data_IF_365132819953
#
_entry.id   IF_365132819953
#
_cell.length_a   1.000
_cell.length_b   1.000
_cell.length_c   1.000
_cell.angle_alpha   90.00
_cell.angle_beta   90.00
_cell.angle_gamma   90.00
#
_symmetry.space_group_name_H-M   'P 1'
#
loop_
_entity.id
_entity.type
_entity.pdbx_description
1 polymer ?
#
# COMPACT_ATOMS: atom_id res chain seq x y z
N UNK A 1 6.53 18.03 -58.37
CA UNK A 1 6.73 16.96 -57.14
C UNK A 1 6.13 17.28 -55.82
N UNK A 2 6.05 18.65 -55.29
CA UNK A 2 5.56 18.73 -54.18
C UNK A 2 4.01 18.67 -53.75
N UNK A 3 3.33 19.09 -54.85
CA UNK A 3 1.61 18.72 -54.86
C UNK A 3 0.90 16.88 -55.15
N UNK A 4 2.04 16.24 -55.16
CA UNK A 4 1.64 15.23 -55.17
C UNK A 4 1.67 13.96 -54.02
N UNK A 5 3.00 15.05 -53.11
CA UNK A 5 2.78 14.61 -51.82
C UNK A 5 1.89 14.76 -50.76
N UNK A 6 1.40 15.94 -51.26
CA UNK A 6 0.18 16.69 -50.53
C UNK A 6 -0.79 15.82 -50.39
N UNK A 7 -1.22 15.13 -51.63
CA UNK A 7 -2.52 14.20 -51.56
C UNK A 7 -2.26 12.37 -51.44
N UNK A 8 -1.26 12.78 -51.31
CA UNK A 8 -0.90 10.81 -50.69
C UNK A 8 -1.13 10.93 -49.17
N UNK A 9 -0.98 12.43 -48.35
CA UNK A 9 -1.07 11.81 -47.09
C UNK A 9 -2.31 12.74 -46.50
N UNK A 10 -3.16 13.22 -47.46
CA UNK A 10 -4.41 13.67 -47.31
C UNK A 10 -5.66 11.85 -47.35
N UNK A 11 -4.90 11.16 -48.41
CA UNK A 11 -5.65 9.65 -48.26
C UNK A 11 -5.30 8.94 -47.04
N UNK A 12 -4.26 8.84 -46.08
CA UNK A 12 -4.51 8.01 -44.95
C UNK A 12 -4.50 8.60 -43.96
N UNK A 13 -5.34 9.42 -43.73
CA UNK A 13 -6.07 10.26 -42.73
C UNK A 13 -7.44 10.21 -42.54
N UNK A 14 -8.04 9.53 -44.29
CA UNK A 14 -9.23 8.89 -44.25
C UNK A 14 -9.95 7.66 -43.92
N UNK A 15 -8.66 6.54 -43.82
CA UNK A 15 -8.77 5.35 -43.33
C UNK A 15 -9.18 5.55 -41.63
N UNK A 16 -10.88 5.92 -41.25
CA UNK A 16 -11.50 5.42 -40.08
C UNK A 16 -11.71 4.12 -40.37
N UNK A 17 -10.89 3.06 -39.48
CA UNK A 17 -10.88 1.85 -39.30
C UNK A 17 -12.60 2.16 -38.29
N UNK A 18 -13.57 1.94 -39.08
CA UNK A 18 -14.86 1.27 -38.15
C UNK A 18 -14.74 -0.07 -37.69
N UNK A 19 -14.60 -0.12 -36.59
CA UNK A 19 -14.66 -1.62 -36.16
C UNK A 19 -16.30 -1.79 -36.16
N UNK A 20 -16.51 -1.95 -37.43
CA UNK A 20 -18.41 -2.27 -37.17
C UNK A 20 -18.45 -3.52 -36.63
N UNK A 21 -19.42 -3.50 -36.45
CA UNK A 21 -20.10 -4.87 -35.77
C UNK A 21 -20.53 -5.98 -36.53
N UNK A 22 -19.34 -6.42 -36.91
CA UNK A 22 -19.39 -7.44 -38.35
C UNK A 22 -21.02 -8.39 -38.31
N UNK A 23 -21.64 -8.28 -36.85
CA UNK A 23 -23.36 -9.00 -37.05
C UNK A 23 -22.81 -10.56 -36.60
N UNK A 24 -24.05 -11.28 -36.39
CA UNK A 24 -23.63 -12.15 -36.08
C UNK A 24 -23.78 -13.45 -37.16
N UNK A 25 -23.39 -14.32 -37.61
CA UNK A 25 -22.87 -15.29 -38.43
C UNK A 25 -23.48 -16.57 -38.47
N UNK A 26 -24.37 -16.97 -38.63
CA UNK A 26 -25.33 -18.32 -38.21
C UNK A 26 -26.18 -18.00 -37.10
N UNK A 27 -26.43 -19.50 -36.77
CA UNK A 27 -27.59 -19.84 -36.04
C UNK A 27 -27.26 -19.00 -34.38
N UNK A 28 -27.47 -18.26 -33.83
CA UNK A 28 -27.74 -18.10 -32.33
C UNK A 28 -28.80 -18.40 -32.17
N UNK A 29 -28.66 -19.55 -30.64
CA UNK A 29 -29.34 -19.95 -29.89
C UNK A 29 -29.83 -18.61 -28.78
N UNK A 30 -30.60 -18.55 -27.91
CA UNK A 30 -30.94 -17.10 -27.07
C UNK A 30 -30.28 -17.79 -25.67
N UNK A 31 -29.37 -17.03 -25.30
CA UNK A 31 -28.70 -17.18 -24.10
C UNK A 31 -29.85 -17.22 -22.79
N UNK A 32 -30.37 -18.37 -22.24
CA UNK A 32 -31.44 -18.51 -21.49
C UNK A 32 -30.85 -17.81 -20.10
N UNK A 33 -29.72 -17.85 -19.57
CA UNK A 33 -28.93 -17.14 -18.87
C UNK A 33 -28.60 -15.51 -18.67
N UNK A 34 -29.00 -14.49 -17.61
CA UNK A 34 -29.07 -13.41 -17.84
C UNK A 34 -27.47 -13.02 -17.87
N UNK A 35 -27.61 -11.74 -18.55
CA UNK A 35 -26.25 -10.99 -18.49
C UNK A 35 -25.27 -11.03 -16.91
N UNK A 36 -24.38 -11.61 -16.84
CA UNK A 36 -24.11 -11.23 -15.45
C UNK A 36 -23.64 -10.11 -14.76
N UNK A 37 -23.56 -8.73 -15.82
CA UNK A 37 -23.03 -7.58 -15.54
C UNK A 37 -24.50 -6.84 -14.90
N UNK A 38 -25.57 -7.22 -16.32
CA UNK A 38 -27.23 -6.93 -15.79
C UNK A 38 -27.76 -7.99 -14.53
N UNK A 39 -27.17 -8.97 -14.14
CA UNK A 39 -27.91 -9.51 -12.89
C UNK A 39 -27.12 -8.60 -11.63
N UNK A 40 -25.80 -8.40 -11.67
CA UNK A 40 -24.95 -7.49 -10.53
C UNK A 40 -25.49 -6.10 -10.44
N UNK A 41 -26.09 -5.66 -11.41
CA UNK A 41 -26.52 -4.18 -11.78
C UNK A 41 -27.59 -4.25 -10.62
N UNK A 42 -28.92 -5.04 -11.21
CA UNK A 42 -30.22 -5.58 -10.77
C UNK A 42 -30.11 -5.44 -9.20
N UNK A 43 -29.36 -6.09 -8.67
CA UNK A 43 -28.72 -7.09 -7.50
C UNK A 43 -28.04 -5.40 -7.08
N UNK A 44 -27.59 -4.78 -7.02
CA UNK A 44 -27.38 -3.82 -6.07
C UNK A 44 -28.26 -2.69 -6.40
N UNK A 45 -29.12 -2.61 -7.08
CA UNK A 45 -29.70 -1.83 -7.35
C UNK A 45 -31.08 -2.48 -6.14
N UNK A 46 -31.27 -3.49 -5.95
CA UNK A 46 -32.36 -4.07 -4.79
C UNK A 46 -31.63 -3.73 -3.85
N UNK A 47 -30.40 -4.20 -3.08
CA UNK A 47 -29.77 -3.75 -2.50
C UNK A 47 -29.58 -2.50 -1.94
N UNK A 48 -29.71 -1.20 -2.94
CA UNK A 48 -29.85 0.09 -2.06
C UNK A 48 -31.36 0.27 -2.02
N UNK A 49 -32.50 0.10 -2.98
CA UNK A 49 -33.90 -0.11 -2.58
C UNK A 49 -34.14 -0.33 -1.07
N UNK A 50 -33.70 -1.80 -0.78
CA UNK A 50 -34.30 -2.61 0.03
C UNK A 50 -33.04 -1.47 1.73
N UNK A 51 -32.39 -1.09 1.20
CA UNK A 51 -31.57 -0.58 2.79
C UNK A 51 -29.90 -1.28 3.35
N UNK A 52 -30.12 -2.73 2.89
CA UNK A 52 -28.89 -3.76 2.68
C UNK A 52 -27.46 -2.72 2.44
N UNK A 53 -27.83 -2.17 1.25
CA UNK A 53 -26.32 -1.35 1.17
C UNK A 53 -26.15 -0.17 2.03
N UNK A 54 -26.77 0.51 2.88
CA UNK A 54 -26.95 1.32 3.52
C UNK A 54 -26.18 0.84 5.24
N UNK A 55 -26.91 -0.25 5.58
CA UNK A 55 -26.36 -1.72 6.46
C UNK A 55 -25.06 -1.97 6.32
N UNK A 56 -24.68 -2.20 4.95
CA UNK A 56 -23.47 -3.23 4.99
C UNK A 56 -22.43 -1.88 4.97
N UNK A 57 -22.79 -0.90 4.67
CA UNK A 57 -21.79 0.68 4.54
C UNK A 57 -21.40 0.68 6.36
N UNK A 58 -22.30 0.93 6.69
CA UNK A 58 -22.21 1.27 8.31
C UNK A 58 -21.67 0.18 8.89
N UNK A 59 -21.64 -1.15 8.95
CA UNK A 59 -21.08 -2.02 9.33
C UNK A 59 -19.16 -2.09 9.09
N UNK A 60 -19.20 -1.68 7.49
CA UNK A 60 -18.23 -2.08 7.35
C UNK A 60 -17.34 -0.02 7.60
N UNK A 61 -17.91 0.46 8.55
CA UNK A 61 -17.29 1.93 8.89
C UNK A 61 -17.34 1.45 10.48
N UNK A 62 -17.90 0.77 11.13
CA UNK A 62 -17.94 0.31 12.49
C UNK A 62 -16.57 -0.46 12.66
N UNK A 63 -16.64 -1.80 12.03
CA UNK A 63 -15.56 -2.45 11.34
C UNK A 63 -14.04 -1.74 11.61
N UNK A 64 -14.26 -0.29 10.27
CA UNK A 64 -12.56 -0.25 10.33
C UNK A 64 -12.68 0.98 11.59
N UNK A 65 -13.54 1.91 12.07
CA UNK A 65 -13.37 2.46 13.40
C UNK A 65 -12.64 1.54 14.83
N UNK A 66 -13.19 0.19 14.75
CA UNK A 66 -12.93 -0.99 15.94
C UNK A 66 -12.10 -1.24 15.51
N UNK A 67 -10.97 -1.49 14.10
CA UNK A 67 -9.85 -1.79 14.22
C UNK A 67 -8.58 -0.33 13.99
N UNK A 68 -9.15 0.67 14.02
CA UNK A 68 -8.21 1.59 13.91
C UNK A 68 -8.10 2.09 15.76
N UNK A 69 -9.62 1.51 16.19
CA UNK A 69 -9.44 2.15 17.91
C UNK A 69 -8.19 0.72 18.36
N UNK A 70 -8.71 -0.16 18.11
CA UNK A 70 -7.88 -1.80 19.16
C UNK A 70 -7.32 -2.52 17.77
N UNK A 71 -6.25 -1.97 17.13
CA UNK A 71 -5.44 -2.48 15.84
C UNK A 71 -4.96 -3.65 16.28
N UNK A 72 -5.34 -5.35 15.62
CA UNK A 72 -4.41 -6.33 15.63
C UNK A 72 -2.92 -6.23 16.56
N UNK A 73 -2.78 -6.74 17.56
CA UNK A 73 -1.04 -6.91 17.97
C UNK A 73 -0.17 -7.57 16.74
N UNK A 74 0.90 -6.89 16.80
CA UNK A 74 1.78 -7.50 15.88
C UNK A 74 2.05 -8.83 16.93
N UNK A 75 2.18 -10.27 15.66
CA UNK A 75 2.51 -11.09 16.70
C UNK A 75 3.48 -11.55 16.67
N UNK A 76 4.08 -12.71 17.58
CA UNK A 76 5.34 -12.65 18.02
C UNK A 76 6.58 -11.66 18.61
N UNK A 77 6.06 -10.78 19.06
CA UNK A 77 6.22 -9.63 19.57
C UNK A 77 6.51 -9.43 21.10
N UNK A 78 6.96 -9.78 22.15
CA UNK A 78 7.32 -9.28 23.28
C UNK A 78 8.13 -8.24 24.05
N UNK A 79 7.63 -7.61 25.21
CA UNK A 79 8.72 -6.83 26.36
C UNK A 79 10.08 -7.10 26.11
N UNK A 80 11.20 -6.48 26.05
CA UNK A 80 12.49 -6.61 26.03
C UNK A 80 13.08 -6.67 27.60
N UNK A 81 14.01 -7.94 27.74
CA UNK A 81 14.12 -8.07 29.23
C UNK A 81 15.44 -7.55 28.96
N UNK A 82 16.62 -7.61 28.14
CA UNK A 82 17.93 -7.32 28.09
C UNK A 82 18.11 -6.37 26.84
N UNK A 83 18.85 -5.68 26.87
CA UNK A 83 19.32 -4.54 26.13
C UNK A 83 20.47 -5.72 24.79
N UNK A 84 19.99 -5.57 23.36
CA UNK A 84 20.15 -6.59 22.08
C UNK A 84 20.73 -5.53 21.34
N UNK A 85 21.82 -5.45 20.50
CA UNK A 85 22.13 -4.35 19.46
C UNK A 85 22.47 -5.65 18.22
N UNK A 86 22.07 -4.81 17.06
CA UNK A 86 22.22 -5.71 15.68
C UNK A 86 22.70 -4.90 14.82
N UNK A 87 23.03 -5.43 13.64
CA UNK A 87 23.13 -4.45 12.59
C UNK A 87 22.29 -4.98 11.35
N UNK A 88 21.57 -4.25 10.90
CA UNK A 88 20.39 -4.77 9.61
C UNK A 88 21.13 -3.91 8.26
N UNK A 89 21.89 -4.85 7.43
CA UNK A 89 21.99 -4.24 6.15
C UNK A 89 20.90 -4.62 5.32
N UNK A 90 20.27 -3.66 4.34
CA UNK A 90 19.36 -3.84 3.34
C UNK A 90 20.22 -4.30 1.96
N UNK A 91 20.52 -4.99 1.63
CA UNK A 91 20.42 -5.64 0.59
C UNK A 91 19.45 -5.97 -0.58
N UNK A 92 20.03 -4.61 -1.54
CA UNK A 92 19.17 -5.65 -3.06
C UNK A 92 19.84 -5.92 -3.76
N UNK A 93 19.14 -7.02 -4.08
CA UNK A 93 19.32 -8.17 -5.37
C UNK A 93 19.20 -7.66 -6.41
N UNK A 94 19.45 -7.45 -8.05
CA UNK A 94 18.94 -6.51 -9.13
C UNK A 94 19.92 -7.92 -9.75
N UNK A 95 18.42 -8.77 -10.22
CA UNK A 95 18.73 -10.16 -10.97
C UNK A 95 18.73 -9.73 -12.35
N UNK A 96 18.97 -8.23 -13.12
CA UNK A 96 18.96 -7.76 -14.62
C UNK A 96 19.89 -6.61 -14.51
N UNK A 97 20.32 -6.34 -15.26
CA UNK A 97 20.57 -4.69 -15.57
C UNK A 97 19.49 -3.44 -15.20
N UNK A 98 19.62 -2.75 -14.51
CA UNK A 98 18.77 -1.80 -14.59
C UNK A 98 18.62 -0.46 -15.83
N UNK A 99 17.69 -0.27 -16.73
CA UNK A 99 18.29 0.72 -17.75
C UNK A 99 17.08 1.78 -17.38
N UNK A 100 17.57 3.08 -17.75
CA UNK A 100 16.49 4.09 -18.28
C UNK A 100 15.89 3.86 -19.13
N UNK A 101 15.04 4.64 -19.64
CA UNK A 101 14.00 4.33 -20.99
C UNK A 101 14.74 5.13 -22.15
N UNK A 102 15.45 4.89 -22.24
CA UNK A 102 16.24 4.95 -23.31
C UNK A 102 17.34 4.05 -23.40
N UNK A 103 17.65 2.71 -22.91
CA UNK A 103 18.52 1.73 -23.01
C UNK A 103 19.48 2.58 -22.11
N UNK A 104 19.95 3.48 -21.48
CA UNK A 104 21.21 3.09 -21.01
C UNK A 104 21.15 2.39 -19.56
N UNK A 105 22.45 1.78 -19.25
CA UNK A 105 22.69 1.31 -17.85
C UNK A 105 22.42 2.10 -17.04
N UNK A 106 21.56 2.42 -15.87
CA UNK A 106 22.09 3.03 -14.43
C UNK A 106 22.54 1.73 -13.12
N UNK A 107 22.40 0.63 -13.69
CA UNK A 107 23.35 -0.35 -12.61
C UNK A 107 23.09 -2.00 -12.96
N UNK A 108 24.14 -2.01 -13.34
CA UNK A 108 24.48 -3.53 -13.26
C UNK A 108 23.50 -4.69 -12.80
N UNK A 109 23.40 -5.78 -12.79
CA UNK A 109 22.70 -7.20 -11.93
C UNK A 109 23.81 -7.04 -11.12
N UNK A 110 23.56 -7.63 -9.87
CA UNK A 110 24.49 -7.62 -8.43
C UNK A 110 23.64 -7.35 -7.41
N UNK A 111 24.10 -7.29 -5.92
CA UNK A 111 23.92 -7.28 -4.89
C UNK A 111 24.09 -5.60 -4.51
N UNK A 112 23.49 -4.88 -3.86
CA UNK A 112 23.35 -3.50 -3.60
C UNK A 112 22.85 -3.03 -2.41
N UNK A 113 23.94 -2.97 -1.13
CA UNK A 113 23.09 -1.75 0.27
C UNK A 113 22.78 -0.26 -0.53
N UNK A 114 21.58 -0.39 -0.29
CA UNK A 114 20.87 0.58 -0.28
C UNK A 114 21.12 1.77 0.67
N UNK A 115 21.74 1.75 1.64
CA UNK A 115 22.27 2.50 2.20
C UNK A 115 23.23 3.74 1.78
N UNK A 116 23.74 3.17 0.79
CA UNK A 116 24.82 3.55 0.12
C UNK A 116 24.60 4.41 -0.42
N UNK A 117 23.38 4.64 -1.64
CA UNK A 117 23.04 5.49 -2.13
C UNK A 117 21.68 6.44 -1.68
N UNK A 118 21.08 5.78 -0.74
CA UNK A 118 20.09 6.81 0.01
C UNK A 118 20.05 6.43 2.08
N UNK A 119 21.21 7.41 2.43
CA UNK A 119 21.43 7.26 3.95
C UNK A 119 19.60 7.08 4.45
N UNK A 120 19.80 6.50 5.78
CA UNK A 120 18.57 6.42 6.33
C UNK A 120 18.34 7.53 7.71
N UNK A 121 18.21 8.59 7.48
CA UNK A 121 17.93 9.65 8.52
C UNK A 121 16.68 10.25 9.53
N UNK A 122 16.41 8.48 9.91
CA UNK A 122 15.25 8.82 10.15
C UNK A 122 15.09 7.74 11.60
N UNK A 123 15.09 7.84 12.51
CA UNK A 123 15.12 7.11 13.87
C UNK A 123 13.49 6.91 14.24
N UNK A 124 13.97 5.26 14.13
CA UNK A 124 12.71 4.76 14.49
C UNK A 124 12.45 3.86 16.17
N UNK A 125 11.52 4.11 17.18
CA UNK A 125 11.22 3.83 17.99
C UNK A 125 9.58 2.98 18.23
N UNK A 126 10.61 1.54 18.16
CA UNK A 126 9.18 0.49 18.21
C UNK A 126 9.10 0.41 19.92
N UNK A 127 7.73 0.30 19.58
CA UNK A 127 7.24 0.23 21.06
C UNK A 127 6.21 -0.92 21.73
N UNK A 128 5.63 -1.14 22.72
CA UNK A 128 4.31 -1.25 22.79
C UNK A 128 3.67 0.07 23.46
N UNK A 129 2.66 0.22 22.44
CA UNK A 129 1.43 1.12 23.07
C UNK A 129 0.54 0.96 23.98
N UNK A 130 0.38 -0.51 24.89
CA UNK A 130 -0.37 -0.27 26.04
C UNK A 130 1.03 -0.82 27.19
N UNK A 131 2.31 -0.69 27.38
CA UNK A 131 3.41 -0.20 28.33
C UNK A 131 3.69 1.51 28.70
N UNK A 132 3.33 2.25 29.29
CA UNK A 132 3.00 3.38 29.90
C UNK A 132 4.55 3.77 29.96
N UNK A 133 5.29 3.07 30.39
CA UNK A 133 6.61 3.01 30.50
C UNK A 133 7.40 3.47 29.33
N UNK A 134 7.07 2.54 28.42
CA UNK A 134 7.72 2.42 27.02
C UNK A 134 7.50 3.75 26.46
N UNK A 135 6.29 3.80 26.17
CA UNK A 135 5.46 5.27 25.90
C UNK A 135 5.97 7.00 26.47
N UNK A 136 6.16 6.88 27.55
CA UNK A 136 6.77 7.75 28.16
C UNK A 136 8.16 8.08 27.68
N UNK A 137 9.00 6.82 27.79
CA UNK A 137 10.20 6.95 27.27
C UNK A 137 10.73 7.20 25.40
N UNK A 138 9.90 6.75 25.11
CA UNK A 138 9.41 7.33 23.48
C UNK A 138 9.19 8.73 23.08
N UNK A 139 8.60 9.17 23.66
CA UNK A 139 7.80 10.79 23.85
C UNK A 139 9.00 11.23 24.44
N UNK A 140 9.50 10.99 25.56
CA UNK A 140 10.64 11.93 26.18
C UNK A 140 12.22 11.46 24.98
N UNK A 141 12.44 10.31 23.85
CA UNK A 141 13.57 10.64 22.80
C UNK A 141 13.34 10.75 21.80
N UNK A 142 11.84 11.09 21.31
CA UNK A 142 11.44 12.05 20.00
C UNK A 142 11.56 13.53 20.46
N UNK A 143 11.25 14.05 21.93
CA UNK A 143 12.04 15.26 22.04
C UNK A 143 13.40 15.78 22.34
N UNK A 144 14.04 14.99 22.50
CA UNK A 144 15.69 15.13 23.14
C UNK A 144 16.20 14.86 21.51
N UNK A 145 15.74 14.37 20.51
CA UNK A 145 16.58 13.76 19.47
C UNK A 145 16.85 15.26 18.47
N UNK A 146 17.21 15.39 18.08
CA UNK A 146 17.33 15.98 16.95
C UNK A 146 17.70 15.65 15.66
N UNK A 147 17.20 14.25 15.62
CA UNK A 147 16.59 13.32 14.34
C UNK A 147 15.42 13.21 14.27
N UNK A 148 14.96 13.41 12.75
CA UNK A 148 13.80 13.26 12.67
C UNK A 148 12.83 11.50 13.30
N UNK A 149 12.12 11.78 14.30
CA UNK A 149 12.07 10.21 15.12
C UNK A 149 10.26 9.91 14.74
N UNK A 150 10.32 8.51 14.57
CA UNK A 150 9.22 7.88 14.20
C UNK A 150 8.71 6.79 15.27
N UNK A 151 7.43 7.14 15.88
CA UNK A 151 7.40 5.82 17.10
C UNK A 151 6.48 5.11 16.33
N UNK A 152 6.77 4.15 16.72
CA UNK A 152 5.92 2.94 15.96
C UNK A 152 5.33 1.92 16.79
N UNK A 153 4.22 1.87 16.91
CA UNK A 153 3.52 0.72 17.90
C UNK A 153 3.68 -1.01 17.55
N UNK A 154 3.64 -1.69 18.33
CA UNK A 154 3.36 -3.01 17.43
C UNK A 154 2.34 -3.15 18.20
N UNK A 155 1.68 -3.00 19.16
CA UNK A 155 0.28 -2.91 20.18
C UNK A 155 -0.35 -1.98 20.80
N UNK A 156 -1.63 -1.32 20.93
CA UNK A 156 -2.28 -0.75 21.19
C UNK A 156 -2.97 0.92 20.31
N UNK A 157 -3.59 1.40 21.19
CA UNK A 157 -4.36 2.43 19.53
C UNK A 157 -3.37 3.56 19.77
N UNK A 158 -2.90 3.60 18.71
CA UNK A 158 -2.00 5.02 18.15
C UNK A 158 -3.46 5.83 18.03
N UNK A 159 -4.79 6.22 17.81
CA UNK A 159 -5.46 7.45 17.97
C UNK A 159 -5.21 7.57 19.23
N UNK A 160 -5.59 7.23 19.87
CA UNK A 160 -5.90 7.68 21.72
C UNK A 160 -4.84 8.20 22.58
N UNK A 161 -3.07 7.38 21.64
CA UNK A 161 -2.30 8.39 21.91
C UNK A 161 -1.97 9.32 21.64
N UNK A 162 -2.41 9.63 20.44
CA UNK A 162 -1.92 10.86 19.80
C UNK A 162 -2.68 11.80 20.25
N UNK A 163 -4.65 11.74 20.33
CA UNK A 163 -5.16 12.67 21.22
C UNK A 163 -4.37 12.60 22.76
N UNK A 164 -4.13 12.08 23.38
CA UNK A 164 -3.44 12.20 24.65
C UNK A 164 -2.35 13.31 24.27
N UNK A 165 -1.30 12.53 24.09
CA UNK A 165 0.22 13.38 23.92
C UNK A 165 0.63 14.13 22.99
N UNK A 166 -0.09 14.84 21.88
CA UNK A 166 0.08 15.14 21.04
C UNK A 166 0.87 15.28 20.02
N UNK A 167 1.54 13.73 20.19
CA UNK A 167 2.77 13.63 19.60
C UNK A 167 2.17 12.07 18.25
N UNK A 168 2.60 12.39 16.96
CA UNK A 168 2.50 11.26 16.24
C UNK A 168 2.41 9.94 16.03
N UNK A 169 2.16 8.92 16.39
CA UNK A 169 2.16 7.86 16.46
C UNK A 169 1.64 6.97 14.86
N UNK A 170 2.31 5.61 14.61
CA UNK A 170 2.43 5.10 13.68
C UNK A 170 2.12 3.98 14.21
N UNK A 171 1.34 2.85 13.46
CA UNK A 171 1.48 1.14 13.34
C UNK A 171 2.01 0.38 12.55
N UNK A 172 2.56 -0.32 13.15
CA UNK A 172 3.51 -1.54 12.35
C UNK A 172 2.33 -2.54 11.89
N UNK A 173 1.96 -2.75 10.53
CA UNK A 173 0.34 -3.19 10.43
C UNK A 173 1.26 -4.25 9.82
N UNK A 174 0.79 -5.47 10.43
CA UNK A 174 0.92 -6.93 10.18
C UNK A 174 2.45 -7.34 10.48
N UNK A 175 3.10 -6.46 10.93
CA UNK A 175 4.44 -6.43 11.30
C UNK A 175 5.72 -6.68 10.54
N UNK A 176 5.16 -5.84 9.08
CA UNK A 176 6.15 -5.83 8.14
C UNK A 176 7.46 -5.23 8.52
N UNK A 177 7.54 -4.26 9.17
CA UNK A 177 8.90 -3.41 9.99
C UNK A 177 9.51 -4.35 11.01
N UNK A 178 9.11 -4.84 11.83
CA UNK A 178 9.48 -5.63 12.68
C UNK A 178 9.74 -7.28 12.29
N UNK A 179 9.40 -8.00 11.27
CA UNK A 179 9.53 -8.69 11.14
C UNK A 179 10.91 -8.53 9.87
N UNK A 180 10.47 -7.21 9.12
CA UNK A 180 11.87 -7.31 8.00
C UNK A 180 13.09 -6.86 9.13
N UNK A 181 13.41 -6.58 9.93
CA UNK A 181 14.56 -5.50 10.77
C UNK A 181 14.75 -6.66 11.62
N UNK A 182 14.05 -8.35 11.70
CA UNK A 182 13.98 -9.17 13.18
C UNK A 182 13.76 -8.64 13.99
N UNK A 183 13.10 -7.61 14.53
CA UNK A 183 12.55 -6.87 15.93
C UNK A 183 11.58 -8.39 16.49
N UNK A 184 12.28 -8.81 18.09
CA UNK A 184 11.38 -9.67 18.22
C UNK A 184 10.90 -9.31 20.13
N UNK A 185 11.52 -8.14 20.38
CA UNK A 185 11.42 -7.95 21.16
C UNK A 185 11.36 -6.10 21.53
N UNK A 186 10.63 -5.76 22.23
CA UNK A 186 10.65 -3.99 22.53
C UNK A 186 10.35 -3.55 24.11
#
# INVERSE_FOLDING_TARGET
MKKLQKCVFLVFLLNRIYADNLGTVGKVYPIAEPDMIDWIKAKAAAMVKNGQWQEIQNKAIARAKEQINHPTPVAGISDAQVTKVWYYKPMVNLTADLTDGRGHVIAKAGNYNALRYKPFDVQMLFINGNNLKQVNWAIAKNSESGIRTKIVLTQGSFLNLDKKYKVWFYYDQNGKYTEKLNIKHV
#
